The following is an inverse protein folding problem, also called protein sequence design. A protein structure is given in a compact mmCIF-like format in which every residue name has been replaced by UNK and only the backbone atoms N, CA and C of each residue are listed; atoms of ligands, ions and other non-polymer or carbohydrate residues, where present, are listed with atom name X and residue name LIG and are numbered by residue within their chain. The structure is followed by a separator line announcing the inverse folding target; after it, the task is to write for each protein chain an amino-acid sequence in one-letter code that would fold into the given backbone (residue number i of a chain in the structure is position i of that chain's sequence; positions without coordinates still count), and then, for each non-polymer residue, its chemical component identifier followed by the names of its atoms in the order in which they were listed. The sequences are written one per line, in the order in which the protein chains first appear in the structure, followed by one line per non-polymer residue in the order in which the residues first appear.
data_IF_560703221807
#
_entry.id   IF_560703221807
#
_cell.length_a   1.000
_cell.length_b   1.000
_cell.length_c   1.000
_cell.angle_alpha   90.00
_cell.angle_beta   90.00
_cell.angle_gamma   90.00
#
_symmetry.space_group_name_H-M   'P 1'
#
loop_
_entity.id
_entity.type
_entity.pdbx_description
1 polymer ?
#
# COMPACT_ATOMS: atom_id res chain seq x y z
N UNK A 1 -9.65 -1.92 -12.70
CA UNK A 1 -11.07 -0.94 -12.23
C UNK A 1 -11.91 -1.98 -13.28
N UNK A 2 -12.02 -1.57 -14.17
CA UNK A 2 -13.47 -2.30 -15.32
C UNK A 2 -13.19 -4.35 -15.32
N UNK A 3 -12.17 -4.75 -15.56
CA UNK A 3 -12.04 -6.28 -15.26
C UNK A 3 -12.69 -6.83 -14.12
N UNK A 4 -12.33 -5.92 -12.81
CA UNK A 4 -13.10 -6.57 -11.69
C UNK A 4 -14.40 -6.07 -11.17
N UNK A 5 -14.69 -4.89 -12.14
CA UNK A 5 -15.95 -4.85 -12.01
C UNK A 5 -16.85 -5.88 -12.92
N UNK A 6 -16.26 -6.13 -13.93
CA UNK A 6 -17.04 -7.28 -14.94
C UNK A 6 -17.30 -8.71 -14.08
N UNK A 7 -16.40 -8.89 -13.40
CA UNK A 7 -16.21 -10.53 -13.05
C UNK A 7 -16.44 -10.78 -11.20
N UNK A 8 -16.49 -9.43 -10.57
CA UNK A 8 -16.69 -9.08 -9.04
C UNK A 8 -16.66 -7.67 -8.86
N UNK A 9 -18.08 -7.51 -8.91
CA UNK A 9 -18.51 -6.20 -9.03
C UNK A 9 -18.79 -5.40 -7.41
N UNK A 10 -18.78 -6.62 -6.67
CA UNK A 10 -18.70 -6.41 -5.20
C UNK A 10 -17.71 -6.13 -4.69
N UNK A 11 -16.35 -6.76 -5.02
CA UNK A 11 -15.24 -5.89 -4.59
C UNK A 11 -14.91 -4.42 -5.29
N UNK A 12 -15.25 -4.18 -6.59
CA UNK A 12 -15.42 -2.59 -6.93
C UNK A 12 -15.97 -2.11 -6.09
N UNK A 13 -17.05 -2.23 -5.52
CA UNK A 13 -18.35 -1.39 -4.95
C UNK A 13 -17.50 -1.44 -3.03
N UNK A 14 -16.64 -2.31 -2.87
CA UNK A 14 -16.16 -2.60 -1.28
C UNK A 14 -14.70 -1.73 -1.41
N UNK A 15 -14.27 -1.58 -2.59
CA UNK A 15 -12.79 -0.37 -2.95
C UNK A 15 -13.20 1.11 -3.06
N UNK A 16 -14.47 1.35 -2.98
CA UNK A 16 -15.42 2.49 -3.04
C UNK A 16 -15.85 2.96 -2.00
N UNK A 17 -16.44 2.06 -1.36
CA UNK A 17 -17.10 1.89 -0.07
C UNK A 17 -18.63 2.60 -0.94
N UNK A 18 -18.96 1.64 -1.63
CA UNK A 18 -20.57 2.34 -2.17
C UNK A 18 -21.18 1.37 -1.87
N UNK A 19 -22.26 1.88 -1.01
CA UNK A 19 -23.41 0.78 -0.39
C UNK A 19 -24.64 1.07 -1.43
N UNK A 20 -25.44 2.27 -1.64
CA UNK A 20 -26.19 2.31 -2.38
C UNK A 20 -25.85 2.40 -3.70
N UNK A 21 -27.02 1.53 -5.33
CA UNK A 21 -27.00 1.02 -6.12
C UNK A 21 -27.09 2.85 -6.78
N UNK A 22 -25.97 3.02 -7.83
CA UNK A 22 -26.18 3.89 -8.77
C UNK A 22 -25.07 4.66 -9.17
N UNK A 23 -25.05 6.02 -9.24
CA UNK A 23 -23.33 6.72 -10.25
C UNK A 23 -22.44 6.76 -8.74
N UNK A 24 -21.27 5.93 -9.26
CA UNK A 24 -20.71 5.80 -8.36
C UNK A 24 -19.78 6.74 -8.30
N UNK A 25 -19.05 7.77 -7.30
CA UNK A 25 -18.18 8.66 -7.03
C UNK A 25 -16.76 8.38 -6.95
N UNK A 26 -15.73 8.64 -7.20
CA UNK A 26 -14.13 8.11 -7.24
C UNK A 26 -13.78 9.06 -6.06
N UNK A 27 -13.61 8.35 -4.85
CA UNK A 27 -12.80 9.06 -3.63
C UNK A 27 -11.73 9.19 -3.73
N UNK A 28 -11.27 10.46 -3.76
CA UNK A 28 -9.53 10.79 -3.94
C UNK A 28 -8.72 10.67 -2.93
N UNK A 29 -9.40 11.56 -2.04
CA UNK A 29 -9.47 11.46 -0.29
C UNK A 29 -10.26 11.12 0.35
N UNK A 30 -9.87 10.57 1.70
CA UNK A 30 -10.98 9.96 2.83
C UNK A 30 -10.38 10.44 3.92
N UNK A 31 -10.74 11.21 5.09
CA UNK A 31 -10.89 11.15 6.27
C UNK A 31 -11.70 10.86 7.04
N UNK A 32 -11.42 9.98 8.10
CA UNK A 32 -12.31 8.98 9.18
C UNK A 32 -12.65 10.48 9.87
N UNK A 33 -13.94 10.63 9.85
CA UNK A 33 -14.51 11.87 11.26
C UNK A 33 -14.25 11.16 12.53
N UNK A 34 -14.60 10.12 12.63
CA UNK A 34 -14.27 9.11 14.10
C UNK A 34 -13.55 7.81 14.40
N UNK A 35 -13.41 7.25 14.91
CA UNK A 35 -12.50 5.95 15.39
C UNK A 35 -13.46 4.85 14.46
N UNK A 36 -14.64 4.85 14.60
CA UNK A 36 -16.07 4.02 13.93
C UNK A 36 -15.88 3.98 12.48
N UNK A 37 -15.27 5.17 11.92
CA UNK A 37 -15.31 5.79 10.41
C UNK A 37 -14.05 4.36 10.02
N UNK A 38 -13.07 4.09 10.57
CA UNK A 38 -12.12 3.41 10.27
C UNK A 38 -12.55 1.50 10.28
N UNK A 39 -13.59 1.13 11.09
CA UNK A 39 -14.35 0.09 11.14
C UNK A 39 -15.76 -0.05 10.01
N UNK A 40 -16.44 1.14 9.74
CA UNK A 40 -17.45 1.31 8.68
C UNK A 40 -17.30 2.48 7.80
N UNK A 41 -16.85 2.53 6.72
CA UNK A 41 -16.02 3.50 5.72
C UNK A 41 -17.42 3.91 5.69
N UNK A 42 -18.44 4.54 5.51
CA UNK A 42 -19.88 4.91 5.05
C UNK A 42 -19.40 6.27 4.73
N UNK A 43 -20.12 6.66 3.58
CA UNK A 43 -19.82 8.42 3.29
C UNK A 43 -20.27 9.14 4.24
N UNK A 44 -21.20 8.73 5.48
CA UNK A 44 -21.12 9.77 6.97
C UNK A 44 -21.19 9.73 7.50
N UNK A 45 -20.06 8.61 8.00
CA UNK A 45 -18.79 8.56 8.14
C UNK A 45 -17.25 9.29 8.01
N UNK A 46 -17.43 9.74 6.64
CA UNK A 46 -16.02 10.00 6.13
C UNK A 46 -16.20 11.53 5.24
N UNK A 47 -14.90 12.14 5.96
CA UNK A 47 -14.82 13.71 4.98
C UNK A 47 -14.16 13.19 3.72
N UNK A 48 -14.90 13.15 2.23
CA UNK A 48 -14.21 12.58 1.16
C UNK A 48 -14.00 14.02 0.24
N UNK A 49 -12.99 13.48 -0.36
CA UNK A 49 -12.91 14.65 -1.44
C UNK A 49 -13.12 13.71 -2.87
N UNK A 50 -14.42 13.73 -2.93
CA UNK A 50 -14.57 13.01 -4.33
C UNK A 50 -14.69 13.71 -5.76
N UNK A 51 -14.33 12.86 -6.88
CA UNK A 51 -14.64 13.42 -8.09
C UNK A 51 -16.17 12.57 -8.50
N UNK A 52 -17.13 14.03 -8.56
CA UNK A 52 -18.28 12.99 -8.71
C UNK A 52 -18.52 12.35 -10.47
N UNK A 53 -18.98 10.71 -10.15
CA UNK A 53 -19.36 9.87 -11.68
C UNK A 53 -17.69 9.67 -11.88
N UNK A 54 -16.16 9.95 -11.64
CA UNK A 54 -15.39 9.08 -12.34
C UNK A 54 -15.40 8.02 -11.91
N UNK A 55 -15.91 7.26 -10.72
CA UNK A 55 -16.16 6.05 -10.09
C UNK A 55 -16.89 5.58 -11.79
N UNK A 56 -18.29 5.66 -12.16
CA UNK A 56 -19.07 4.89 -12.49
C UNK A 56 -18.14 5.16 -14.17
N UNK A 57 -17.59 6.26 -14.44
CA UNK A 57 -16.74 6.33 -15.62
C UNK A 57 -15.44 5.33 -15.71
N UNK A 58 -14.85 4.93 -14.68
CA UNK A 58 -13.53 3.92 -14.14
C UNK A 58 -14.02 2.58 -14.31
N UNK A 59 -15.38 2.53 -13.92
CA UNK A 59 -15.95 1.15 -13.79
C UNK A 59 -16.10 0.64 -15.13
N UNK A 60 -17.02 1.27 -16.17
CA UNK A 60 -18.25 1.14 -17.18
C UNK A 60 -17.16 1.57 -18.07
N UNK A 61 -15.83 1.86 -18.22
CA UNK A 61 -14.49 2.42 -19.22
C UNK A 61 -15.00 2.92 -20.12
N UNK A 62 -16.32 4.38 -19.72
CA UNK A 62 -16.12 5.21 -20.79
C UNK A 62 -17.51 6.22 -20.18
N UNK A 63 -18.20 5.71 -19.60
CA UNK A 63 -19.98 6.31 -18.88
C UNK A 63 -19.44 6.71 -17.52
N UNK A 64 -19.95 8.08 -17.54
CA UNK A 64 -19.98 9.04 -16.12
C UNK A 64 -21.64 8.26 -15.79
N UNK A 65 -22.42 8.40 -16.12
CA UNK A 65 -23.43 7.56 -15.68
C UNK A 65 -23.63 5.98 -15.39
N UNK A 66 -22.97 5.42 -15.63
CA UNK A 66 -23.07 3.65 -15.54
C UNK A 66 -23.55 3.45 -14.09
N UNK A 67 -24.54 2.75 -14.16
CA UNK A 67 -24.99 2.12 -12.51
C UNK A 67 -24.09 1.36 -12.10
N UNK A 68 -22.97 1.31 -10.98
CA UNK A 68 -22.77 0.62 -10.20
C UNK A 68 -23.17 -0.16 -9.05
N UNK A 69 -23.43 -1.28 -9.34
CA UNK A 69 -24.49 -1.99 -8.08
C UNK A 69 -23.89 -1.84 -6.55
N UNK A 70 -24.01 -1.17 -5.46
CA UNK A 70 -24.20 -0.98 -4.10
C UNK A 70 -23.90 -2.09 -2.99
N UNK A 71 -22.79 -2.17 -2.42
CA UNK A 71 -22.75 -2.98 -1.37
C UNK A 71 -24.64 -3.51 -0.21
N UNK A 72 -25.57 -3.15 -0.67
CA UNK A 72 -26.94 -3.18 0.34
C UNK A 72 -27.63 -4.14 -0.70
N UNK A 73 -26.78 -4.22 -1.77
CA UNK A 73 -27.56 -5.27 -2.92
C UNK A 73 -27.09 -7.18 -2.88
N UNK A 74 -26.62 -7.04 -2.13
CA UNK A 74 -25.58 -8.45 -1.47
C UNK A 74 -25.67 -8.63 -0.32
N UNK A 75 -25.77 -9.87 -0.21
CA UNK A 75 -26.10 -10.56 1.23
C UNK A 75 -24.83 -10.70 2.09
N UNK A 76 -23.50 -10.91 1.45
CA UNK A 76 -22.59 -11.40 2.08
C UNK A 76 -21.57 -10.46 1.33
N UNK A 77 -20.73 -9.62 2.35
CA UNK A 77 -20.02 -8.47 1.49
C UNK A 77 -18.39 -8.81 2.16
N UNK A 78 -17.48 -8.62 1.19
CA UNK A 78 -15.99 -8.34 2.14
C UNK A 78 -16.35 -7.52 3.16
N UNK A 79 -14.74 -7.60 3.72
CA UNK A 79 -14.44 -6.40 4.80
C UNK A 79 -14.09 -5.43 4.56
N UNK A 80 -15.37 -4.37 4.13
CA UNK A 80 -15.44 -3.17 3.50
C UNK A 80 -13.88 -2.43 3.89
N UNK A 81 -14.07 -1.83 5.31
CA UNK A 81 -12.82 -1.07 5.39
C UNK A 81 -11.38 -1.67 5.05
N UNK A 82 -11.02 -2.76 5.11
CA UNK A 82 -9.76 -2.72 5.08
C UNK A 82 -9.31 -2.96 3.33
N UNK A 83 -10.66 -3.44 2.94
CA UNK A 83 -10.37 -3.18 1.21
C UNK A 83 -10.38 -1.90 0.71
N UNK A 84 -11.04 -1.00 1.20
CA UNK A 84 -11.26 0.25 0.76
C UNK A 84 -9.91 1.11 1.44
N UNK A 85 -9.11 1.23 2.95
CA UNK A 85 -8.23 1.78 3.12
C UNK A 85 -6.83 0.78 2.77
N UNK A 86 -6.61 -0.11 2.08
CA UNK A 86 -5.94 -0.87 0.95
C UNK A 86 -6.07 -0.41 0.17
N UNK A 87 -6.82 -0.11 -0.49
CA UNK A 87 -7.50 0.32 -1.78
C UNK A 87 -6.46 1.89 -1.86
N UNK A 88 -7.03 2.69 -1.60
CA UNK A 88 -6.31 4.47 -0.62
C UNK A 88 -4.47 4.06 -0.75
N UNK A 89 -4.41 3.57 0.22
CA UNK A 89 -2.90 3.45 -0.02
C UNK A 89 -2.08 3.04 -0.94
N UNK A 90 -2.81 1.83 -1.56
CA UNK A 90 -1.86 1.19 -2.60
C UNK A 90 -1.77 2.97 -4.16
N UNK A 91 -3.33 3.08 -4.08
CA UNK A 91 -3.10 4.43 -4.90
C UNK A 91 -2.25 5.17 -4.54
N UNK A 92 -2.00 5.75 -3.55
CA UNK A 92 -1.26 6.66 -2.82
C UNK A 92 0.01 6.45 -3.19
N UNK A 93 0.40 5.16 -2.33
CA UNK A 93 1.58 5.13 -2.88
C UNK A 93 2.23 4.94 -4.05
N UNK A 94 1.28 4.31 -5.16
CA UNK A 94 1.79 4.42 -6.62
C UNK A 94 2.01 5.69 -7.57
N UNK A 95 1.18 7.01 -7.01
CA UNK A 95 0.83 8.36 -7.20
C UNK A 95 2.28 8.75 -6.38
N UNK A 96 2.74 8.37 -5.46
CA UNK A 96 3.96 9.09 -4.65
C UNK A 96 5.05 8.37 -5.96
N UNK A 97 5.25 7.00 -6.24
CA UNK A 97 6.57 7.00 -6.66
C UNK A 97 6.12 7.41 -7.91
N UNK A 98 5.15 7.95 -8.80
CA UNK A 98 5.04 8.53 -10.15
C UNK A 98 5.54 9.83 -10.40
N UNK A 99 5.36 10.18 -8.74
CA UNK A 99 5.72 12.04 -8.44
C UNK A 99 7.41 12.24 -8.50
N UNK A 100 7.79 10.68 -7.45
CA UNK A 100 9.63 10.61 -7.16
C UNK A 100 10.36 10.43 -8.70
N UNK A 101 9.57 9.87 -9.40
CA UNK A 101 10.27 9.64 -11.13
C UNK A 101 10.14 10.51 -11.69
N UNK A 102 9.47 11.58 -11.47
CA UNK A 102 8.68 12.72 -12.26
C UNK A 102 10.22 13.75 -11.72
N UNK A 103 10.44 13.97 -10.34
CA UNK A 103 10.82 14.43 -9.39
C UNK A 103 12.69 14.15 -10.23
N UNK A 104 12.83 12.90 -10.18
CA UNK A 104 13.83 12.44 -10.53
C UNK A 104 14.77 12.60 -11.46
N UNK A 105 13.41 12.35 -13.25
CA UNK A 105 13.97 12.90 -14.01
C UNK A 105 13.94 13.90 -14.31
N UNK A 106 12.93 15.06 -13.75
CA UNK A 106 13.25 16.62 -14.11
C UNK A 106 14.38 16.68 -13.22
N UNK A 107 15.21 16.72 -12.72
CA UNK A 107 16.69 16.40 -11.66
C UNK A 107 17.72 16.06 -12.62
N UNK A 108 17.59 14.46 -13.10
CA UNK A 108 18.27 14.39 -13.96
C UNK A 108 18.50 14.88 -15.63
N UNK A 109 17.58 15.68 -16.09
CA UNK A 109 17.85 16.39 -16.71
C UNK A 109 18.46 17.77 -16.74
N UNK A 110 18.39 18.15 -15.86
CA UNK A 110 19.20 19.06 -14.73
C UNK A 110 20.50 19.11 -14.89
N UNK A 111 20.99 17.89 -14.86
CA UNK A 111 21.69 17.34 -14.76
C UNK A 111 22.41 17.20 -12.78
N UNK A 112 21.55 17.19 -11.75
CA UNK A 112 21.71 17.97 -10.94
C UNK A 112 21.24 17.00 -9.90
N UNK A 113 21.19 15.79 -10.25
CA UNK A 113 20.67 14.19 -9.52
C UNK A 113 21.70 14.06 -8.28
N UNK A 114 22.73 14.01 -8.92
CA UNK A 114 23.85 13.42 -7.76
C UNK A 114 24.03 14.84 -6.25
N UNK A 115 23.55 16.11 -6.53
CA UNK A 115 23.49 17.23 -5.65
C UNK A 115 22.49 17.10 -5.11
N UNK A 116 21.39 16.95 -5.30
CA UNK A 116 20.34 16.89 -4.56
C UNK A 116 19.93 15.80 -3.01
N UNK A 117 20.71 16.50 -2.21
CA UNK A 117 20.65 15.66 -0.99
C UNK A 117 18.78 15.42 -0.60
N UNK A 118 18.21 16.13 -0.43
CA UNK A 118 16.46 15.84 -0.28
C UNK A 118 16.30 14.76 -1.40
N UNK A 119 16.48 14.75 -2.80
CA UNK A 119 16.04 13.71 -3.61
C UNK A 119 16.50 12.33 -3.06
N UNK A 120 17.52 12.21 -2.99
CA UNK A 120 18.57 10.64 -2.41
C UNK A 120 17.78 9.85 -1.33
N UNK A 121 17.50 11.26 0.13
CA UNK A 121 17.04 11.10 0.99
C UNK A 121 15.81 10.86 0.69
N UNK A 122 14.88 11.52 -0.28
CA UNK A 122 13.43 10.60 -0.75
C UNK A 122 13.43 9.11 -0.80
N UNK A 123 14.61 8.96 -1.95
CA UNK A 123 14.61 7.43 -2.63
C UNK A 123 14.95 6.38 -1.30
N UNK A 124 15.90 6.33 -0.63
CA UNK A 124 16.04 6.00 0.43
C UNK A 124 14.61 5.52 1.38
N UNK A 125 13.95 6.76 1.68
CA UNK A 125 12.84 6.63 2.70
C UNK A 125 11.95 6.00 1.81
N UNK A 126 11.65 5.95 0.68
CA UNK A 126 10.79 5.05 -0.53
C UNK A 126 11.22 3.88 -0.51
N UNK A 127 12.30 3.21 -0.45
CA UNK A 127 12.58 1.19 -0.54
C UNK A 127 11.74 0.83 0.37
N UNK A 128 11.27 0.70 1.56
CA UNK A 128 10.12 0.09 2.13
C UNK A 128 8.66 0.61 1.90
N UNK A 129 8.42 1.30 0.83
CA UNK A 129 7.14 1.72 0.72
C UNK A 129 6.83 0.65 -0.83
N UNK A 130 7.89 0.12 -1.22
CA UNK A 130 7.61 -0.48 -2.35
C UNK A 130 6.77 -2.18 -1.77
N UNK A 131 7.49 -2.37 -0.46
CA UNK A 131 6.75 -3.58 0.13
C UNK A 131 5.61 -3.18 0.46
N UNK A 132 5.24 -2.06 0.76
CA UNK A 132 4.02 -1.50 1.24
C UNK A 132 2.85 -1.41 0.26
N UNK A 133 3.16 -1.08 -0.40
CA UNK A 133 2.30 -0.87 -2.09
C UNK A 133 2.18 -2.36 -2.54
N UNK A 134 2.94 -2.93 -2.48
CA UNK A 134 2.82 -4.70 -3.09
C UNK A 134 1.77 -5.83 -2.22
N UNK A 135 2.32 -5.42 -0.66
CA UNK A 135 0.50 -6.01 0.29
C UNK A 135 -0.48 -5.71 0.26
N UNK A 136 -0.47 -4.17 0.35
CA UNK A 136 -1.92 -3.68 0.10
C UNK A 136 -2.63 -3.72 -1.26
N UNK A 137 -1.96 -3.98 -2.42
CA UNK A 137 -2.19 -4.53 -3.70
C UNK A 137 -2.78 -6.26 -3.08
N UNK A 138 -2.40 -6.97 -2.84
CA UNK A 138 -2.47 -7.98 -2.27
C UNK A 138 -3.75 -8.30 -1.16
N UNK A 139 -3.80 -7.59 -0.17
CA UNK A 139 -4.88 -7.12 0.56
C UNK A 139 -6.17 -6.33 -0.04
N UNK A 140 -5.97 -5.88 -1.20
CA UNK A 140 -7.90 -5.51 -2.18
C UNK A 140 -7.62 -6.86 -2.59
N UNK A 141 -6.97 -7.22 -3.49
CA UNK A 141 -7.20 -8.57 -4.15
C UNK A 141 -8.08 -10.03 -2.96
N UNK A 142 -7.23 -10.19 -1.87
CA UNK A 142 -7.53 -11.57 -1.77
C UNK A 142 -8.49 -10.82 -0.19
N UNK A 143 -8.49 -9.92 0.59
CA UNK A 143 -9.96 -9.44 2.08
C UNK A 143 -11.22 -8.86 0.63
N UNK A 144 -10.81 -8.57 -0.83
CA UNK A 144 -12.10 -7.89 -1.52
C UNK A 144 -12.61 -9.40 -2.14
N UNK A 145 -12.04 -10.11 -1.73
CA UNK A 145 -12.72 -11.63 -2.40
C UNK A 145 -13.40 -12.59 -1.36
N UNK A 146 -13.05 -12.13 -0.21
CA UNK A 146 -13.93 -12.30 0.94
C UNK A 146 -15.76 -12.44 0.54
N UNK A 147 -16.46 -13.05 0.81
CA UNK A 147 -16.23 -14.49 1.37
C UNK A 147 -15.82 -15.83 0.63
N UNK A 148 -15.63 -15.53 -1.05
CA UNK A 148 -15.57 -16.73 -1.49
C UNK A 148 -13.97 -16.76 -1.86
N UNK A 149 -13.59 -18.25 -1.40
CA UNK A 149 -12.33 -18.56 -2.41
C UNK A 149 -12.83 -18.86 -4.10
N UNK A 150 -14.00 -19.37 -4.56
CA UNK A 150 -14.12 -19.31 -5.55
C UNK A 150 -15.56 -18.97 -5.99
N UNK A 151 -15.50 -17.95 -6.40
CA UNK A 151 -16.52 -16.62 -7.05
C UNK A 151 -17.86 -17.26 -7.51
N UNK A 152 -18.77 -17.50 -6.41
CA UNK A 152 -19.93 -18.04 -6.82
C UNK A 152 -20.18 -19.58 -6.70
N UNK A 153 -19.25 -20.17 -6.13
CA UNK A 153 -19.14 -21.91 -6.30
C UNK A 153 -18.45 -22.26 -4.80
N UNK A 154 -17.64 -21.65 -4.11
CA UNK A 154 -16.92 -22.16 -3.10
C UNK A 154 -16.68 -20.76 -1.98
N UNK A 155 -17.38 -21.45 -0.96
CA UNK A 155 -17.29 -19.89 0.07
C UNK A 155 -15.91 -20.63 1.22
N UNK A 156 -15.51 -19.49 1.76
CA UNK A 156 -14.07 -19.74 2.43
C UNK A 156 -14.48 -20.74 3.75
N UNK A 157 -15.48 -20.58 4.47
CA UNK A 157 -15.66 -21.30 5.58
C UNK A 157 -16.06 -23.26 4.86
N UNK A 158 -16.53 -23.34 4.02
CA UNK A 158 -16.44 -24.66 3.48
C UNK A 158 -15.51 -25.04 2.93
N UNK A 159 -14.37 -24.00 2.47
CA UNK A 159 -12.91 -24.98 2.35
C UNK A 159 -12.10 -25.13 3.47
N UNK A 160 -12.24 -25.62 4.54
CA UNK A 160 -11.34 -25.51 6.01
C UNK A 160 -11.29 -27.28 6.01
N UNK A 161 -9.93 -27.37 6.34
CA UNK A 161 -10.06 -28.66 6.31
C UNK A 161 -10.83 -29.12 7.36
N UNK A 162 -11.85 -30.44 7.23
CA UNK A 162 -12.07 -31.12 8.40
C UNK A 162 -11.53 -31.85 9.41
N UNK A 163 -10.40 -32.17 9.05
CA UNK A 163 -9.28 -33.31 9.71
C UNK A 163 -7.81 -32.58 10.56
N UNK A 164 -8.17 -31.82 10.70
CA UNK A 164 -7.14 -30.71 10.99
C UNK A 164 -7.82 -30.07 12.26
N UNK A 165 -7.60 -30.27 14.01
CA UNK A 165 -7.95 -29.96 15.03
C UNK A 165 -7.52 -28.28 15.22
N UNK A 166 -8.46 -27.37 15.28
CA UNK A 166 -7.98 -26.10 15.44
C UNK A 166 -6.58 -25.68 16.04
N UNK A 167 -6.60 -26.44 17.01
CA UNK A 167 -5.11 -26.24 18.18
C UNK A 167 -4.09 -26.59 16.90
N UNK A 168 -3.89 -27.95 16.49
CA UNK A 168 -2.99 -28.30 15.63
C UNK A 168 -2.71 -27.02 14.48
N UNK A 169 -4.07 -26.44 13.80
CA UNK A 169 -3.43 -25.02 12.91
C UNK A 169 -3.18 -24.16 13.17
N UNK A 170 -3.61 -23.82 14.08
CA UNK A 170 -2.99 -22.77 15.15
C UNK A 170 -1.10 -23.26 15.51
N UNK A 171 -0.81 -24.03 15.75
CA UNK A 171 1.09 -24.79 16.77
C UNK A 171 1.34 -24.29 15.17
N UNK A 172 0.80 -25.40 14.52
CA UNK A 172 1.66 -25.06 12.83
C UNK A 172 1.85 -23.93 12.12
N UNK A 173 0.84 -22.82 11.93
CA UNK A 173 0.92 -21.65 12.19
C UNK A 173 1.95 -20.69 12.64
N UNK A 174 1.72 -21.18 14.18
CA UNK A 174 2.67 -20.00 15.17
C UNK A 174 4.16 -20.91 14.62
N UNK A 175 4.35 -21.62 14.27
CA UNK A 175 5.42 -22.50 13.42
C UNK A 175 6.50 -21.78 12.45
N UNK A 176 5.46 -21.84 11.53
CA UNK A 176 5.50 -21.23 10.19
C UNK A 176 5.81 -19.73 10.40
N UNK A 177 5.51 -19.08 11.59
CA UNK A 177 5.10 -17.44 11.34
C UNK A 177 6.96 -17.28 12.17
N UNK A 178 7.04 -18.37 13.27
CA UNK A 178 8.34 -18.00 13.91
C UNK A 178 9.92 -18.22 12.82
N UNK A 179 9.33 -19.18 11.96
CA UNK A 179 10.86 -19.94 10.92
C UNK A 179 10.30 -18.75 10.09
N UNK A 180 9.26 -18.05 9.67
CA UNK A 180 9.58 -17.16 8.26
C UNK A 180 10.22 -15.64 9.13
N UNK A 181 9.96 -15.42 10.40
CA UNK A 181 10.32 -14.25 11.14
C UNK A 181 12.38 -14.81 11.22
N UNK A 182 12.34 -15.85 11.92
CA UNK A 182 13.90 -16.18 11.84
C UNK A 182 14.61 -15.93 10.44
N UNK A 183 14.19 -16.65 9.25
CA UNK A 183 14.58 -16.32 7.86
C UNK A 183 14.81 -15.11 7.53
N UNK A 184 13.98 -14.17 7.63
CA UNK A 184 14.02 -12.81 7.41
C UNK A 184 14.69 -12.04 7.97
N UNK A 185 14.87 -11.92 9.61
CA UNK A 185 16.23 -11.47 10.03
C UNK A 185 17.61 -11.92 9.66
N UNK A 186 17.68 -13.02 9.58
CA UNK A 186 19.17 -13.80 9.09
C UNK A 186 18.90 -13.03 7.64
N UNK A 187 18.03 -12.68 6.26
CA UNK A 187 18.35 -12.64 5.47
C UNK A 187 18.66 -10.35 5.35
N UNK A 188 18.14 -10.07 6.19
CA UNK A 188 18.46 -8.89 6.73
C UNK A 188 19.95 -8.27 6.79
N UNK A 189 20.22 -9.72 8.07
CA UNK A 189 21.60 -9.31 8.56
C UNK A 189 22.59 -9.88 7.25
N UNK A 190 22.36 -11.01 6.93
CA UNK A 190 23.36 -10.76 6.14
C UNK A 190 23.28 -10.07 5.01
N UNK A 191 22.46 -9.33 4.61
CA UNK A 191 22.45 -8.35 3.51
C UNK A 191 22.89 -6.98 4.09
N UNK A 192 22.75 -6.55 5.34
CA UNK A 192 23.61 -5.82 5.73
C UNK A 192 25.20 -6.30 6.35
N UNK A 193 25.10 -7.24 6.09
CA UNK A 193 26.89 -7.92 6.56
C UNK A 193 27.56 -7.63 4.93
N UNK A 194 26.94 -8.03 3.96
CA UNK A 194 27.45 -8.01 2.34
C UNK A 194 27.24 -6.20 1.92
N UNK A 195 26.48 -5.51 2.03
CA UNK A 195 26.60 -3.76 2.00
C UNK A 195 27.71 -3.61 2.91
N UNK A 196 28.59 -4.02 4.32
CA UNK A 196 29.31 -3.25 4.76
C UNK A 196 30.52 -4.50 4.27
N UNK A 197 30.67 -5.14 3.88
CA UNK A 197 32.03 -5.59 3.56
C UNK A 197 32.35 -4.96 2.29
N UNK A 198 30.99 -4.75 1.33
CA UNK A 198 31.45 -4.19 -0.58
C UNK A 198 31.51 -2.43 0.02
N UNK A 199 31.24 -1.62 0.68
CA UNK A 199 32.00 -0.43 1.17
C UNK A 199 33.15 0.19 1.75
N UNK A 200 33.92 -1.53 2.55
CA UNK A 200 35.16 -1.91 3.56
C UNK A 200 36.20 -1.75 2.05
N UNK A 201 34.87 -3.01 1.18
CA UNK A 201 36.79 -3.21 -0.47
C UNK A 201 36.38 -1.62 -1.23
N UNK A 202 35.17 -1.28 -1.46
CA UNK A 202 35.35 0.22 -1.98
C UNK A 202 36.14 1.80 -1.41
N UNK A 203 36.44 0.83 -0.50
CA UNK A 203 37.74 1.86 0.41
C UNK A 203 36.90 3.19 0.90
N UNK A 204 35.62 2.74 1.21
CA UNK A 204 34.51 3.97 1.78
C UNK A 204 34.70 3.80 3.52
N UNK A 205 35.80 4.64 3.57
CA UNK A 205 35.87 4.71 5.21
C UNK A 205 34.64 5.41 5.93
N UNK A 206 33.54 4.64 6.47
CA UNK A 206 32.68 4.95 7.78
C UNK A 206 33.48 6.50 8.06
N UNK A 207 32.92 8.37 7.55
CA UNK A 207 33.30 9.04 8.15
C UNK A 207 33.16 8.55 9.81
N UNK A 208 34.24 8.26 10.85
CA UNK A 208 33.81 8.19 12.03
C UNK A 208 33.33 9.74 12.39
N UNK A 209 32.45 9.40 13.00
CA UNK A 209 31.54 10.89 13.70
C UNK A 209 32.45 11.77 13.60
N UNK A 210 32.66 12.42 12.79
CA UNK A 210 33.54 13.86 12.91
C UNK A 210 32.48 15.16 13.66
N UNK A 211 32.19 15.55 14.75
CA UNK A 211 31.47 16.51 15.30
C UNK A 211 32.32 17.28 14.23
N UNK A 212 30.53 17.46 13.89
CA UNK A 212 31.01 18.89 12.96
C UNK A 212 31.58 20.68 13.67
N UNK A 213 32.50 20.58 13.46
CA UNK A 213 33.54 21.58 13.80
C UNK A 213 33.53 22.19 12.28
N UNK A 214 32.81 23.07 11.99
CA UNK A 214 32.66 23.85 11.12
C UNK A 214 33.34 24.60 11.33
N UNK A 215 34.09 25.55 10.93
CA UNK A 215 35.10 26.94 11.25
C UNK A 215 34.03 27.62 11.93
N UNK A 216 34.53 28.12 13.05
CA UNK A 216 33.96 29.50 14.14
C UNK A 216 34.43 30.64 12.57
N UNK A 217 33.33 30.95 12.90
CA UNK A 217 32.73 32.66 11.81
C UNK A 217 33.78 33.59 12.05
N UNK A 218 35.09 33.51 13.04
CA UNK A 218 35.75 34.57 13.02
C UNK A 218 37.21 34.26 13.19
N UNK A 219 37.75 33.01 12.78
CA UNK A 219 39.29 32.69 12.81
C UNK A 219 39.18 32.72 11.28
N UNK A 220 40.08 33.93 10.33
CA UNK A 220 40.91 33.82 9.21
C UNK A 220 42.21 33.61 9.56
N UNK A 221 42.66 32.32 8.83
CA UNK A 221 43.93 31.82 9.11
C UNK A 221 44.86 32.55 7.86
N UNK A 222 45.17 34.06 8.20
CA UNK A 222 46.40 34.29 7.76
C UNK A 222 47.79 33.81 8.47
N UNK A 223 48.76 33.15 7.93
CA UNK A 223 50.30 32.51 8.65
C UNK A 223 50.25 31.51 9.21
#
# INVERSE_FOLDING_TARGET
GRHVEDTQPQKFAAMEAHYETGSADLHLLAFPKSLDALTDPRAENLFTVSLPRVGSFLASGGDFDAEVIGLNEYEENPPVALVFWSFRFMVGLGFLFIGLALWGGYLTYRGRLTESTRYLKSMIAASPFGYAALLTGWYVTEIGRQPWVIQGELKTSEAVSSTLTGTEATLTLVGFVVLYVALILTALYVLKWLIREELRSLGVQESSASRWRGPLPWVTSDD
#
